data_IF_139294067742
#
_entry.id   IF_139294067742
#
_cell.length_a   1.000
_cell.length_b   1.000
_cell.length_c   1.000
_cell.angle_alpha   90.00
_cell.angle_beta   90.00
_cell.angle_gamma   90.00
#
_symmetry.space_group_name_H-M   'P 1'
#
loop_
_entity.id
_entity.type
_entity.pdbx_description
1 polymer ?
#
# COMPACT_ATOMS: atom_id res chain seq x y z
N UNK A 1 40.58 3.18 -40.09
CA UNK A 1 41.81 3.52 -40.41
C UNK A 1 42.46 2.02 -40.14
N UNK A 2 43.44 1.88 -40.38
CA UNK A 2 44.75 0.57 -39.61
C UNK A 2 44.94 0.79 -38.40
N UNK A 3 44.54 -0.05 -37.66
CA UNK A 3 44.35 0.13 -36.42
C UNK A 3 43.43 0.88 -35.53
N UNK A 4 42.70 1.48 -35.97
CA UNK A 4 41.56 2.23 -35.67
C UNK A 4 39.91 1.65 -35.75
N UNK A 5 39.05 1.26 -34.47
CA UNK A 5 38.03 0.95 -34.75
C UNK A 5 37.31 1.63 -33.75
N UNK A 6 35.86 1.87 -33.86
CA UNK A 6 35.03 2.34 -33.01
C UNK A 6 34.36 1.54 -32.51
N UNK A 7 34.11 1.35 -31.02
CA UNK A 7 33.57 0.67 -30.00
C UNK A 7 32.57 1.67 -29.27
N UNK A 8 30.96 1.04 -29.36
CA UNK A 8 30.27 1.63 -28.49
C UNK A 8 29.87 0.67 -27.23
N UNK A 9 30.00 1.03 -26.31
CA UNK A 9 29.84 -0.08 -24.82
C UNK A 9 27.77 -0.16 -24.71
N UNK A 10 27.45 -0.81 -24.78
CA UNK A 10 25.61 -0.89 -24.21
C UNK A 10 25.87 -0.97 -23.01
N UNK A 11 26.39 -0.31 -22.32
CA UNK A 11 26.33 -0.35 -20.53
C UNK A 11 24.83 -0.70 -19.98
N UNK A 12 23.62 -0.43 -21.08
CA UNK A 12 22.02 -0.56 -20.06
C UNK A 12 22.07 -1.96 -20.65
N UNK A 13 22.12 -2.75 -21.81
CA UNK A 13 21.51 -3.88 -21.94
C UNK A 13 22.83 -4.97 -21.26
N UNK A 14 23.78 -4.34 -21.34
CA UNK A 14 24.90 -5.00 -20.49
C UNK A 14 24.49 -5.11 -18.94
N UNK A 15 24.10 -3.95 -18.63
CA UNK A 15 23.65 -4.05 -16.39
C UNK A 15 22.38 -5.34 -16.79
N UNK A 16 21.49 -5.08 -17.58
CA UNK A 16 20.19 -4.94 -17.45
C UNK A 16 20.20 -6.96 -17.37
N UNK A 17 20.96 -7.78 -18.33
CA UNK A 17 21.64 -8.77 -18.46
C UNK A 17 22.20 -9.36 -17.46
N UNK A 18 23.01 -8.60 -16.74
CA UNK A 18 23.54 -8.89 -15.43
C UNK A 18 22.88 -9.25 -14.03
N UNK A 19 21.81 -8.03 -14.27
CA UNK A 19 20.69 -8.14 -13.59
C UNK A 19 19.46 -9.08 -13.48
N UNK A 20 19.27 -9.62 -14.46
CA UNK A 20 18.57 -11.00 -14.89
C UNK A 20 19.20 -12.20 -13.90
N UNK A 21 20.65 -12.19 -14.85
CA UNK A 21 21.67 -13.43 -13.72
C UNK A 21 21.27 -13.60 -12.56
N UNK A 22 21.45 -12.39 -11.88
CA UNK A 22 21.33 -12.06 -10.17
C UNK A 22 20.19 -12.29 -9.88
N UNK A 23 19.07 -11.92 -10.51
CA UNK A 23 17.76 -11.97 -10.00
C UNK A 23 17.60 -13.88 -10.23
N UNK A 24 17.74 -14.47 -10.97
CA UNK A 24 18.10 -15.58 -11.26
C UNK A 24 19.22 -16.56 -10.20
N UNK A 25 19.59 -16.44 -10.07
CA UNK A 25 21.02 -17.46 -9.21
C UNK A 25 20.17 -17.06 -7.46
N UNK A 26 19.62 -15.67 -7.74
CA UNK A 26 18.58 -15.56 -5.91
C UNK A 26 17.67 -16.25 -5.50
N UNK A 27 18.16 -16.71 -4.33
CA UNK A 27 16.53 -17.25 -3.15
C UNK A 27 15.80 -16.08 -2.87
N UNK A 28 14.41 -16.03 -3.20
CA UNK A 28 13.85 -15.48 -2.78
C UNK A 28 13.36 -15.05 -0.83
N UNK A 29 13.13 -14.43 -0.38
CA UNK A 29 12.69 -14.16 0.86
C UNK A 29 11.24 -13.52 1.09
N UNK A 30 10.72 -14.20 2.04
CA UNK A 30 9.00 -13.67 2.61
C UNK A 30 9.01 -12.31 2.86
N UNK A 31 8.36 -11.85 2.46
CA UNK A 31 7.96 -10.22 2.66
C UNK A 31 7.71 -10.01 3.26
N UNK A 32 7.80 -10.30 5.03
CA UNK A 32 7.76 -9.88 6.29
C UNK A 32 8.95 -9.01 7.01
N UNK A 33 8.14 -8.13 7.84
CA UNK A 33 9.10 -7.19 8.49
C UNK A 33 10.49 -7.86 9.00
N UNK A 34 10.30 -8.95 9.70
CA UNK A 34 11.56 -9.90 10.42
C UNK A 34 12.77 -9.91 9.23
N UNK A 35 12.45 -10.27 7.62
CA UNK A 35 13.52 -10.31 6.71
C UNK A 35 13.71 -9.09 5.85
N UNK A 36 13.33 -7.84 6.81
CA UNK A 36 13.51 -6.71 5.68
C UNK A 36 14.56 -6.06 7.11
N UNK A 37 14.84 -5.96 8.32
CA UNK A 37 15.90 -5.66 8.88
C UNK A 37 17.68 -5.22 8.18
N UNK A 38 17.87 -6.20 8.00
CA UNK A 38 18.76 -6.23 7.09
C UNK A 38 19.81 -5.37 5.93
N UNK A 39 18.31 -5.15 5.12
CA UNK A 39 18.23 -4.43 3.92
C UNK A 39 18.89 -3.37 4.25
N UNK A 40 19.91 -2.64 3.52
CA UNK A 40 20.23 -1.20 3.40
C UNK A 40 19.20 -0.24 2.47
N UNK A 41 18.91 1.23 3.61
CA UNK A 41 18.71 1.90 2.66
C UNK A 41 19.49 2.23 1.84
N UNK A 42 19.27 2.09 0.59
CA UNK A 42 20.04 2.53 -0.19
C UNK A 42 19.48 2.22 -1.50
N UNK A 43 19.58 3.14 -2.64
CA UNK A 43 19.29 3.08 -4.25
C UNK A 43 19.19 1.31 -5.00
N UNK A 44 18.39 0.96 -5.03
CA UNK A 44 18.49 -0.29 -6.06
C UNK A 44 16.74 -1.18 -7.32
N UNK A 45 16.91 -2.36 -7.21
CA UNK A 45 15.47 -2.83 -8.04
C UNK A 45 15.05 -3.99 -7.29
N UNK A 46 14.40 -4.01 -6.90
CA UNK A 46 13.39 -5.33 -6.27
C UNK A 46 12.51 -5.91 -7.04
N UNK A 47 12.27 -7.53 -6.98
CA UNK A 47 11.06 -8.52 -7.59
C UNK A 47 10.61 -8.53 -6.01
N UNK A 48 8.85 -8.42 -6.14
CA UNK A 48 7.80 -9.34 -5.38
C UNK A 48 7.43 -10.58 -6.36
N UNK A 49 7.13 -11.32 -5.89
CA UNK A 49 6.72 -12.72 -5.74
C UNK A 49 5.36 -13.79 -5.16
N UNK A 50 4.50 -13.96 -6.43
CA UNK A 50 3.16 -14.81 -5.38
C UNK A 50 3.05 -15.78 -5.66
N UNK A 51 3.47 -16.60 -4.90
CA UNK A 51 3.41 -18.39 -4.82
C UNK A 51 4.95 -18.64 -6.08
N UNK A 52 6.06 -17.49 -5.92
CA UNK A 52 7.12 -18.03 -7.34
C UNK A 52 6.65 -17.10 -7.84
N UNK A 53 5.56 -16.59 -8.72
CA UNK A 53 5.28 -16.15 -9.92
C UNK A 53 6.12 -14.56 -9.95
N UNK A 54 6.28 -13.90 -10.53
CA UNK A 54 6.89 -12.65 -10.66
C UNK A 54 5.69 -11.89 -10.91
N UNK A 55 5.53 -11.10 -9.91
CA UNK A 55 4.27 -10.03 -10.12
C UNK A 55 4.25 -8.57 -10.01
N UNK A 56 5.28 -8.32 -9.24
CA UNK A 56 6.19 -6.62 -9.85
C UNK A 56 7.90 -6.59 -9.52
N UNK A 57 7.65 -5.62 -10.12
CA UNK A 57 9.25 -5.06 -10.04
C UNK A 57 8.94 -3.79 -9.69
N UNK A 58 9.78 -3.29 -9.20
CA UNK A 58 10.40 -1.44 -8.63
C UNK A 58 11.78 -1.41 -8.06
N UNK A 59 11.90 -0.06 -8.48
CA UNK A 59 12.92 0.93 -8.43
C UNK A 59 13.04 1.63 -6.91
N UNK A 60 13.69 2.08 -6.26
CA UNK A 60 13.64 3.29 -5.50
C UNK A 60 15.08 3.91 -6.18
N UNK A 61 14.72 5.35 -5.39
CA UNK A 61 16.31 6.18 -5.58
C UNK A 61 17.02 6.09 -4.29
N UNK A 62 17.85 6.96 -3.99
CA UNK A 62 18.69 6.96 -3.02
C UNK A 62 18.11 7.56 -1.44
N UNK A 63 16.85 8.56 -1.95
CA UNK A 63 15.98 9.24 -0.85
C UNK A 63 14.76 8.26 -0.12
N UNK A 64 14.38 7.82 -1.04
CA UNK A 64 13.54 6.72 -0.73
C UNK A 64 14.04 5.39 -0.20
N UNK A 65 14.93 4.95 -0.35
CA UNK A 65 15.64 3.69 -0.31
C UNK A 65 14.67 2.29 -0.12
N UNK A 66 15.77 1.61 -0.02
CA UNK A 66 15.00 -0.72 -0.67
C UNK A 66 14.30 -0.73 0.46
N UNK A 67 14.89 -0.58 1.61
CA UNK A 67 13.91 -0.98 2.92
C UNK A 67 12.60 -0.44 2.97
N UNK A 68 12.43 0.93 3.32
CA UNK A 68 11.11 1.39 3.65
C UNK A 68 10.27 1.29 2.32
N UNK A 69 10.73 1.34 1.12
CA UNK A 69 9.94 0.70 0.26
C UNK A 69 9.19 -0.71 -0.25
N UNK A 70 10.25 -1.88 0.48
CA UNK A 70 9.65 -3.00 0.81
C UNK A 70 8.79 -3.17 2.12
N UNK A 71 9.38 -2.40 3.02
CA UNK A 71 8.06 -2.43 4.21
C UNK A 71 6.93 -1.96 4.00
N UNK A 72 7.25 -0.76 2.95
CA UNK A 72 5.34 -0.34 2.57
C UNK A 72 4.73 -1.31 1.94
N UNK A 73 5.43 -2.32 0.81
CA UNK A 73 5.13 -2.64 0.46
C UNK A 73 4.51 -4.27 1.40
N UNK A 74 5.24 -4.48 2.21
CA UNK A 74 4.99 -5.61 2.61
C UNK A 74 3.62 -5.06 4.16
N UNK A 75 3.28 -3.87 4.54
CA UNK A 75 2.42 -3.28 4.85
C UNK A 75 0.79 -3.51 4.30
N UNK A 76 1.29 -2.88 3.04
CA UNK A 76 0.31 -3.37 1.69
C UNK A 76 -0.38 -4.66 1.51
N UNK A 77 0.11 -5.66 1.80
CA UNK A 77 -0.16 -6.76 1.38
C UNK A 77 -0.94 -7.31 2.47
N UNK A 78 -0.93 -6.72 3.58
CA UNK A 78 -1.55 -7.02 5.03
C UNK A 78 -3.43 -6.82 4.87
N UNK A 79 -3.89 -7.81 5.74
CA UNK A 79 -5.71 -7.20 5.49
C UNK A 79 -6.12 -7.11 4.33
N UNK A 80 -5.67 -8.16 3.44
CA UNK A 80 -6.19 -8.12 2.03
C UNK A 80 -7.26 -9.57 2.38
N UNK A 81 -8.42 -9.54 1.33
CA UNK A 81 -9.21 -10.53 0.94
C UNK A 81 -7.85 -11.44 0.09
N UNK A 82 -8.46 -12.57 0.22
CA UNK A 82 -7.89 -13.56 -0.71
C UNK A 82 -6.07 -13.09 -1.70
N UNK A 83 -5.52 -13.01 0.10
CA UNK A 83 -3.67 -12.56 -0.17
C UNK A 83 -3.33 -12.64 0.85
N UNK A 84 -2.36 -14.07 1.17
CA UNK A 84 -1.70 -13.98 2.67
C UNK A 84 -0.38 -13.61 2.71
N UNK A 85 -0.07 -12.78 3.21
CA UNK A 85 1.10 -12.11 3.02
C UNK A 85 2.46 -13.06 3.06
N UNK A 86 2.18 -14.39 3.81
CA UNK A 86 3.20 -15.21 3.85
C UNK A 86 3.52 -16.28 2.19
N UNK A 87 2.48 -15.82 1.24
CA UNK A 87 2.67 -16.09 0.33
C UNK A 87 3.58 -15.11 -1.17
N UNK A 88 3.97 -14.09 -0.41
CA UNK A 88 5.02 -13.06 -0.69
C UNK A 88 6.33 -12.95 -0.42
N UNK A 89 6.59 -13.09 -1.24
CA UNK A 89 8.26 -13.30 -1.69
C UNK A 89 8.87 -11.76 -1.89
N UNK A 90 10.14 -11.63 -1.70
CA UNK A 90 10.93 -10.65 -2.59
C UNK A 90 12.31 -10.89 -2.82
N UNK A 91 13.44 -10.32 -3.95
CA UNK A 91 14.39 -10.61 -3.97
C UNK A 91 14.61 -8.81 -4.24
N UNK A 92 15.90 -8.53 -3.54
CA UNK A 92 15.99 -6.94 -3.79
C UNK A 92 17.84 -7.19 -4.22
N UNK A 93 18.17 -6.01 -4.73
CA UNK A 93 19.62 -5.80 -5.74
C UNK A 93 19.79 -4.14 -5.19
N UNK A 94 20.78 -3.81 -4.33
CA UNK A 94 21.33 -2.77 -4.21
C UNK A 94 22.40 -2.25 -6.12
N UNK A 95 21.79 -1.13 -6.68
CA UNK A 95 23.20 -0.76 -7.42
C UNK A 95 23.55 0.23 -7.56
N UNK A 96 24.86 0.57 -7.74
CA UNK A 96 25.77 1.58 -6.98
C UNK A 96 25.63 2.61 -8.85
N UNK A 97 25.82 2.58 -9.75
CA UNK A 97 25.74 3.45 -11.02
C UNK A 97 24.42 3.29 -11.14
N UNK A 98 23.52 4.79 -11.65
CA UNK A 98 22.42 4.58 -11.83
C UNK A 98 21.92 6.23 -12.41
N UNK A 99 22.47 7.33 -12.32
CA UNK A 99 21.72 8.44 -12.23
C UNK A 99 21.10 9.06 -14.05
N UNK A 100 21.70 8.16 -14.52
CA UNK A 100 20.90 8.05 -16.14
C UNK A 100 19.94 6.94 -17.00
N UNK A 101 19.98 5.89 -16.07
CA UNK A 101 19.22 4.44 -16.17
C UNK A 101 17.78 4.30 -16.01
N UNK A 102 16.76 3.73 -16.99
CA UNK A 102 15.33 3.18 -16.62
C UNK A 102 15.51 2.14 -16.88
N UNK A 103 16.10 1.51 -15.39
CA UNK A 103 16.46 0.05 -15.60
C UNK A 103 15.20 -1.15 -14.63
N UNK A 104 13.64 0.00 -14.34
CA UNK A 104 12.64 -0.65 -14.07
C UNK A 104 12.34 -1.04 -15.07
N UNK A 105 11.83 0.13 -16.21
CA UNK A 105 11.35 -0.03 -17.39
C UNK A 105 11.94 -1.21 -18.45
N UNK A 106 13.57 -1.18 -18.47
CA UNK A 106 13.87 -2.60 -19.11
C UNK A 106 13.40 -4.04 -18.27
N UNK A 107 13.50 -3.91 -17.11
CA UNK A 107 13.20 -5.19 -16.37
C UNK A 107 11.70 -4.98 -16.40
N UNK A 108 10.73 -4.18 -16.02
CA UNK A 108 9.56 -4.36 -16.67
C UNK A 108 9.40 -5.12 -18.00
N UNK A 109 10.24 -4.25 -18.97
CA UNK A 109 9.43 -4.72 -20.47
C UNK A 109 10.41 -6.47 -20.70
N UNK A 110 11.72 -6.82 -20.49
CA UNK A 110 12.14 -7.75 -20.13
C UNK A 110 11.41 -9.00 -19.37
N UNK A 111 10.42 -8.78 -18.40
CA UNK A 111 9.90 -10.03 -17.59
C UNK A 111 8.77 -9.96 -18.56
N UNK A 112 8.15 -8.49 -18.47
CA UNK A 112 6.80 -8.87 -19.20
C UNK A 112 6.40 -8.97 -20.46
N UNK A 113 7.85 -9.42 -21.36
CA UNK A 113 7.63 -10.23 -22.63
C UNK A 113 8.07 -11.57 -22.58
N UNK A 114 8.20 -12.12 -21.28
CA UNK A 114 8.02 -13.90 -21.24
C UNK A 114 6.70 -14.20 -20.38
N UNK A 115 6.03 -13.33 -19.15
CA UNK A 115 4.84 -13.62 -18.43
C UNK A 115 4.64 -12.16 -17.89
N UNK A 116 3.10 -11.98 -18.04
CA UNK A 116 2.73 -10.58 -17.33
C UNK A 116 3.62 -10.84 -16.26
N UNK A 117 3.04 -9.33 -15.68
CA UNK A 117 4.06 -8.58 -14.02
C UNK A 117 3.07 -8.07 -13.70
N UNK A 118 1.87 -8.32 -12.94
CA UNK A 118 0.45 -8.06 -12.76
C UNK A 118 -0.10 -6.99 -12.00
N UNK A 119 1.22 -6.88 -10.80
CA UNK A 119 0.97 -5.88 -10.08
C UNK A 119 1.71 -4.16 -10.47
N UNK A 120 2.62 -3.87 -11.66
CA UNK A 120 3.03 -3.00 -12.68
C UNK A 120 2.12 -2.55 -12.86
N UNK A 121 1.53 -0.99 -12.74
CA UNK A 121 0.45 -0.24 -13.80
C UNK A 121 -0.81 -0.73 -13.00
N UNK A 122 -1.01 -1.67 -11.90
CA UNK A 122 -2.32 -1.97 -11.27
C UNK A 122 -2.92 -1.52 -10.37
N UNK A 123 -1.94 -0.05 -9.95
CA UNK A 123 -2.35 0.40 -8.25
C UNK A 123 -1.45 -0.11 -7.54
N UNK A 124 -1.00 -1.07 -7.25
CA UNK A 124 -0.16 -1.35 -6.05
C UNK A 124 0.87 -0.79 -5.25
N UNK A 125 1.98 0.00 -6.43
CA UNK A 125 2.78 0.55 -5.86
C UNK A 125 2.38 2.25 -5.70
N UNK A 126 1.32 3.05 -5.52
CA UNK A 126 0.31 4.15 -6.20
C UNK A 126 0.48 4.79 -4.70
N UNK A 127 1.23 6.03 -4.46
CA UNK A 127 0.38 6.38 -3.11
C UNK A 127 -0.48 6.81 -3.29
N UNK A 128 -1.47 7.48 -2.07
CA UNK A 128 -2.91 7.74 -1.49
C UNK A 128 -3.22 9.03 -2.26
N UNK A 129 -4.29 8.83 -3.86
CA UNK A 129 -4.47 9.39 -4.17
C UNK A 129 -5.25 11.13 -3.58
N UNK A 130 -5.59 10.87 -2.26
CA UNK A 130 -6.22 12.14 -2.10
C UNK A 130 -7.65 12.49 -2.18
N UNK A 131 -8.63 12.96 -1.85
CA UNK A 131 -9.92 12.73 -1.36
C UNK A 131 -11.03 13.00 -2.88
N UNK A 132 -10.03 13.80 -3.53
CA UNK A 132 -11.08 13.86 -4.93
C UNK A 132 -10.57 12.97 -5.68
N UNK A 133 -10.18 11.98 -5.69
CA UNK A 133 -9.80 10.74 -6.42
C UNK A 133 -10.74 9.31 -6.13
N UNK A 134 -11.56 9.48 -4.55
CA UNK A 134 -12.26 8.69 -3.93
C UNK A 134 -13.28 7.77 -5.12
N UNK A 135 -13.87 9.22 -6.46
CA UNK A 135 -14.51 8.71 -7.52
C UNK A 135 -14.05 7.77 -8.57
N UNK A 136 -12.73 7.81 -8.72
CA UNK A 136 -11.99 7.55 -10.05
C UNK A 136 -12.31 5.89 -9.88
N UNK A 137 -12.95 5.75 -11.36
CA UNK A 137 -13.03 4.21 -11.84
C UNK A 137 -11.97 3.30 -11.33
N UNK A 138 -11.96 2.15 -10.66
CA UNK A 138 -11.11 1.15 -10.29
C UNK A 138 -11.11 0.23 -11.34
N UNK A 139 -9.84 -0.13 -11.91
CA UNK A 139 -10.10 -1.21 -13.08
C UNK A 139 -10.12 -2.84 -12.51
N UNK A 140 -11.58 -3.23 -12.63
CA UNK A 140 -11.17 -4.77 -12.45
C UNK A 140 -10.40 -5.32 -12.20
N UNK A 141 -9.07 -5.47 -13.03
CA UNK A 141 -7.55 -6.09 -13.39
C UNK A 141 -6.92 -5.65 -12.22
N UNK A 142 -7.27 -4.10 -11.47
CA UNK A 142 -6.48 -3.69 -10.62
C UNK A 142 -6.10 -4.37 -9.28
N UNK A 143 -4.77 -4.46 -8.65
CA UNK A 143 -4.58 -4.71 -7.38
C UNK A 143 -5.62 -5.12 -6.49
N UNK A 144 -6.31 -3.17 -5.85
CA UNK A 144 -6.86 -3.35 -4.96
C UNK A 144 -8.58 -3.62 -5.50
N UNK A 145 -8.78 -3.96 -6.79
CA UNK A 145 -10.15 -5.17 -6.91
C UNK A 145 -9.92 -6.26 -6.94
N UNK A 146 -8.99 -6.52 -7.30
CA UNK A 146 -8.60 -8.09 -7.23
C UNK A 146 -7.80 -8.62 -5.59
N UNK A 147 -7.76 -7.69 -4.57
CA UNK A 147 -7.13 -7.47 -3.24
C UNK A 147 -7.97 -7.02 -2.12
N UNK A 148 -9.18 -6.51 -2.05
CA UNK A 148 -9.64 -5.72 -1.57
C UNK A 148 -8.78 -5.50 -0.07
N UNK A 149 -9.56 -4.26 0.96
CA UNK A 149 -8.83 -4.28 1.72
C UNK A 149 -10.01 -5.34 2.67
N UNK A 150 -9.52 -6.26 3.88
CA UNK A 150 -10.49 -6.76 4.83
C UNK A 150 -10.59 -6.15 5.80
N UNK A 151 -12.29 -5.59 5.91
CA UNK A 151 -12.54 -4.85 7.29
C UNK A 151 -13.29 -5.55 8.39
N UNK A 152 -13.22 -7.07 7.82
CA UNK A 152 -13.77 -7.88 8.73
C UNK A 152 -12.77 -8.87 9.20
N UNK A 153 -11.24 -8.53 9.34
CA UNK A 153 -10.73 -8.75 10.15
C UNK A 153 -10.14 -8.19 11.56
N UNK A 154 -10.04 -8.94 12.44
CA UNK A 154 -10.04 -8.58 14.16
C UNK A 154 -8.72 -7.92 13.84
N UNK A 155 -8.85 -6.75 14.69
CA UNK A 155 -7.70 -5.82 14.90
C UNK A 155 -7.37 -5.80 16.67
N UNK A 156 -6.46 -5.88 16.88
CA UNK A 156 -5.50 -5.75 18.24
C UNK A 156 -5.42 -3.87 18.47
N UNK A 157 -6.65 -3.35 19.16
CA UNK A 157 -6.67 -2.15 19.22
C UNK A 157 -6.84 -1.65 20.89
N UNK A 158 -6.22 -0.93 21.53
CA UNK A 158 -6.40 -0.64 22.91
C UNK A 158 -7.32 1.07 22.82
N UNK A 159 -8.05 1.27 23.63
CA UNK A 159 -8.95 2.23 23.52
C UNK A 159 -9.47 2.88 25.04
N UNK A 160 -8.22 3.51 25.36
CA UNK A 160 -8.92 3.85 26.61
C UNK A 160 -9.83 4.70 26.90
N UNK A 161 -10.33 4.62 28.52
CA UNK A 161 -11.76 4.77 28.53
C UNK A 161 -11.58 6.20 29.79
N UNK A 162 -12.26 7.01 29.75
CA UNK A 162 -13.23 7.83 28.59
C UNK A 162 -11.55 8.07 27.66
N UNK A 163 -12.56 7.73 26.22
CA UNK A 163 -11.94 8.38 24.90
C UNK A 163 -13.14 9.25 23.76
N UNK A 164 -12.12 10.20 23.09
CA UNK A 164 -12.81 10.80 22.52
C UNK A 164 -12.37 10.12 20.80
N UNK A 165 -13.92 10.39 19.99
CA UNK A 165 -14.02 9.56 18.51
C UNK A 165 -12.88 10.34 17.85
N UNK A 166 -12.10 11.02 18.19
CA UNK A 166 -10.68 12.04 17.17
C UNK A 166 -9.56 10.94 17.77
N UNK A 167 -9.27 10.87 19.22
CA UNK A 167 -8.46 9.55 19.86
C UNK A 167 -8.72 8.05 19.08
N UNK A 168 -10.12 7.52 19.19
CA UNK A 168 -10.32 6.45 18.24
C UNK A 168 -10.36 6.55 16.91
N UNK A 169 -10.57 7.11 16.50
CA UNK A 169 -9.90 7.19 14.72
C UNK A 169 -7.91 7.43 14.71
N UNK A 170 -7.65 8.53 15.08
CA UNK A 170 -6.15 8.04 15.66
C UNK A 170 -5.55 6.97 15.59
N UNK A 171 -5.78 6.07 16.93
CA UNK A 171 -5.33 4.85 17.23
C UNK A 171 -5.78 3.90 16.53
N UNK A 172 -6.58 3.77 15.29
CA UNK A 172 -7.41 3.20 14.46
C UNK A 172 -6.24 3.51 13.14
N UNK A 173 -6.15 4.19 12.82
CA UNK A 173 -5.26 4.76 11.68
C UNK A 173 -3.87 4.40 11.67
N UNK A 174 -3.55 4.27 13.04
CA UNK A 174 -2.29 3.65 13.03
C UNK A 174 -2.10 2.11 13.68
N UNK A 175 -3.16 1.57 14.01
CA UNK A 175 -2.97 0.14 13.87
C UNK A 175 -3.20 -0.25 12.44
N UNK A 176 -3.94 -0.06 11.69
CA UNK A 176 -4.57 -0.57 10.25
C UNK A 176 -3.38 -0.27 8.86
N UNK A 177 -3.13 -1.87 8.40
CA UNK A 177 -2.71 -1.81 7.40
C UNK A 177 -2.51 -0.71 5.97
N UNK A 178 -3.76 -0.05 6.01
CA UNK A 178 -4.58 0.42 4.86
C UNK A 178 -4.54 1.64 5.33
N UNK A 179 -5.23 2.19 4.50
CA UNK A 179 -5.53 4.30 4.83
C UNK A 179 -6.98 3.79 5.42
N UNK A 180 -7.05 4.62 6.46
CA UNK A 180 -8.18 5.11 7.18
C UNK A 180 -8.01 6.22 7.10
N UNK A 181 -8.95 7.37 5.96
CA UNK A 181 -9.38 8.27 6.10
C UNK A 181 -10.29 8.59 6.31
N UNK A 182 -10.03 10.09 7.30
CA UNK A 182 -11.05 10.62 8.32
C UNK A 182 -11.08 12.40 7.91
N UNK A 183 -12.24 13.35 8.11
CA UNK A 183 -12.73 14.37 7.89
C UNK A 183 -11.97 14.89 8.54
N UNK A 184 -11.09 16.20 8.50
CA UNK A 184 -10.37 17.28 9.15
C UNK A 184 -11.40 18.33 9.35
N UNK A 185 -10.88 19.06 10.31
CA UNK A 185 -11.87 20.74 10.49
C UNK A 185 -12.39 21.32 9.34
N UNK A 186 -11.26 21.16 8.42
CA UNK A 186 -11.72 22.05 7.07
C UNK A 186 -10.61 21.29 5.91
N UNK A 187 -10.83 22.04 5.06
CA UNK A 187 -9.80 21.59 3.51
C UNK A 187 -8.18 22.11 3.63
N UNK A 188 -7.44 21.18 3.56
CA UNK A 188 -5.89 21.63 4.50
C UNK A 188 -5.74 21.78 5.99
N UNK A 189 -6.62 21.50 6.45
CA UNK A 189 -6.15 21.15 8.09
C UNK A 189 -6.13 20.08 8.34
N UNK A 190 -4.76 20.30 9.52
CA UNK A 190 -4.56 18.92 10.52
C UNK A 190 -5.37 18.38 11.19
N UNK A 191 -6.27 19.42 11.75
CA UNK A 191 -6.74 19.59 13.16
C UNK A 191 -7.71 18.30 12.66
N UNK A 192 -8.19 17.74 13.81
CA UNK A 192 -9.66 16.76 14.42
C UNK A 192 -10.92 17.73 13.86
N UNK A 193 -12.20 17.38 13.37
CA UNK A 193 -13.19 17.38 13.39
C UNK A 193 -13.57 18.06 14.01
N UNK A 194 -14.32 18.94 15.00
CA UNK A 194 -14.91 19.17 16.45
C UNK A 194 -15.98 18.08 16.46
N UNK A 195 -17.16 17.84 15.72
CA UNK A 195 -17.63 16.48 16.08
C UNK A 195 -16.81 15.33 16.64
N UNK A 196 -15.73 14.99 15.88
CA UNK A 196 -14.97 13.75 16.63
C UNK A 196 -14.29 14.45 17.65
N UNK A 197 -13.84 15.28 18.25
CA UNK A 197 -13.34 15.96 18.87
C UNK A 197 -14.47 16.00 20.44
N UNK A 198 -15.60 16.10 20.10
CA UNK A 198 -16.48 16.17 21.48
C UNK A 198 -17.81 15.15 21.43
N UNK A 199 -17.37 14.08 21.04
CA UNK A 199 -17.88 12.96 20.82
C UNK A 199 -17.37 11.68 22.14
N UNK A 200 -17.84 11.07 22.70
CA UNK A 200 -16.76 10.27 23.59
C UNK A 200 -17.30 9.43 23.29
N UNK A 201 -16.49 8.28 23.00
CA UNK A 201 -17.10 6.79 22.38
C UNK A 201 -16.63 6.00 23.46
N UNK A 202 -17.43 4.72 23.07
CA UNK A 202 -17.26 3.22 23.81
C UNK A 202 -16.49 2.08 23.27
N UNK A 203 -15.39 1.55 23.42
CA UNK A 203 -15.11 0.59 22.00
C UNK A 203 -16.14 -0.62 22.59
N UNK A 204 -16.14 -1.47 21.67
CA UNK A 204 -17.43 -2.66 21.22
C UNK A 204 -16.46 -3.32 22.25
N UNK A 205 -16.90 -4.08 22.20
CA UNK A 205 -16.43 -6.06 23.39
C UNK A 205 -15.32 -6.40 22.51
N UNK A 206 -14.44 -6.84 23.39
CA UNK A 206 -13.17 -7.63 22.46
C UNK A 206 -13.86 -9.41 21.85
N UNK A 207 -12.75 -9.70 21.11
CA UNK A 207 -12.17 -8.97 19.33
C UNK A 207 -13.61 -8.45 18.81
N UNK A 208 -12.87 -7.90 17.96
CA UNK A 208 -13.70 -7.02 17.16
C UNK A 208 -12.78 -6.21 15.81
N UNK A 209 -13.38 -6.37 14.59
CA UNK A 209 -13.40 -6.34 13.43
C UNK A 209 -12.96 -4.46 13.32
N UNK A 210 -12.66 -3.91 12.15
CA UNK A 210 -12.83 -2.29 11.66
C UNK A 210 -13.77 -1.99 11.58
N UNK A 211 -15.01 -2.78 11.13
CA UNK A 211 -15.98 -2.51 10.71
C UNK A 211 -17.11 -2.43 12.26
N UNK A 212 -16.54 -3.02 13.22
CA UNK A 212 -17.52 -3.05 14.20
C UNK A 212 -17.05 -2.03 14.79
N UNK A 213 -15.92 -1.76 15.22
CA UNK A 213 -15.02 -0.41 16.04
C UNK A 213 -15.94 1.02 14.98
N UNK A 214 -15.92 1.00 13.56
CA UNK A 214 -16.56 2.22 13.31
C UNK A 214 -17.77 2.37 13.12
N UNK A 215 -18.57 1.14 13.67
CA UNK A 215 -19.75 1.34 13.80
C UNK A 215 -20.43 1.70 15.22
N UNK A 216 -19.32 1.31 16.20
CA UNK A 216 -19.22 1.64 17.43
C UNK A 216 -19.16 3.42 17.72
N UNK A 217 -18.50 4.16 16.68
CA UNK A 217 -17.91 5.43 16.41
C UNK A 217 -18.99 6.29 15.96
N UNK A 218 -19.52 5.46 14.99
CA UNK A 218 -20.37 6.53 14.04
C UNK A 218 -22.11 6.81 14.86
N UNK A 219 -22.26 5.07 15.74
CA UNK A 219 -23.40 5.24 16.73
C UNK A 219 -23.35 6.78 17.32
N UNK A 220 -21.99 7.05 17.81
CA UNK A 220 -22.09 8.23 18.69
C UNK A 220 -21.74 9.65 17.96
N UNK A 221 -21.40 9.34 16.46
CA UNK A 221 -21.32 10.93 15.72
C UNK A 221 -22.97 11.66 15.84
N UNK A 222 -22.76 12.65 15.77
CA UNK A 222 -24.29 13.64 15.05
C UNK A 222 -24.39 13.32 14.15
N UNK A 223 -25.63 13.14 13.28
CA UNK A 223 -26.06 12.84 11.84
C UNK A 223 -25.39 13.44 10.90
N UNK A 224 -25.03 12.55 9.97
CA UNK A 224 -24.73 13.09 8.64
C UNK A 224 -23.11 12.61 7.99
N UNK A 225 -22.82 11.87 9.27
CA UNK A 225 -21.34 11.13 8.96
C UNK A 225 -21.48 9.80 8.23
N UNK A 226 -20.86 9.52 7.18
CA UNK A 226 -20.79 8.42 6.72
C UNK A 226 -19.50 7.58 6.54
N UNK A 227 -19.41 6.35 7.07
CA UNK A 227 -18.25 5.84 6.32
C UNK A 227 -18.47 4.60 5.50
N UNK A 228 -17.31 4.18 4.64
CA UNK A 228 -17.03 3.58 3.53
C UNK A 228 -15.84 2.75 3.19
N UNK A 229 -16.13 1.30 3.13
CA UNK A 229 -15.07 0.61 2.42
C UNK A 229 -14.92 0.99 1.30
N UNK A 230 -13.93 1.33 0.83
CA UNK A 230 -13.22 1.51 -0.86
C UNK A 230 -12.56 0.48 -0.94
N UNK A 231 -11.82 -0.58 -2.44
CA UNK A 231 -11.10 -1.22 -2.13
C UNK A 231 -9.85 -1.10 -1.80
N UNK A 232 -9.41 -0.43 -2.17
CA UNK A 232 -7.60 0.02 -0.97
C UNK A 232 -7.62 0.67 0.50
N UNK A 233 -9.26 1.09 0.74
CA UNK A 233 -8.84 2.03 2.26
C UNK A 233 -10.26 2.15 2.91
N UNK A 234 -10.39 2.46 3.75
CA UNK A 234 -11.80 3.21 4.61
C UNK A 234 -12.07 4.50 4.72
N UNK A 235 -12.99 5.06 4.34
CA UNK A 235 -13.14 6.67 4.40
C UNK A 235 -14.02 7.30 5.69
N UNK A 236 -13.96 7.78 6.32
CA UNK A 236 -15.05 8.41 7.58
C UNK A 236 -15.38 10.28 7.16
N UNK A 237 -16.18 10.36 6.74
CA UNK A 237 -16.16 11.50 6.22
C UNK A 237 -17.90 12.45 6.54
N UNK A 238 -18.21 13.66 7.01
CA UNK A 238 -19.23 14.17 6.81
C UNK A 238 -20.30 14.38 5.86
N UNK A 239 -20.73 13.20 4.84
CA UNK A 239 -21.45 13.54 3.79
C UNK A 239 -22.27 12.35 3.61
N UNK A 240 -22.99 12.48 3.03
CA UNK A 240 -24.23 11.30 2.39
C UNK A 240 -23.82 10.95 0.45
N UNK A 241 -23.16 9.80 0.42
CA UNK A 241 -22.66 10.11 -1.08
C UNK A 241 -22.38 8.62 -1.35
N UNK A 242 -22.85 8.01 -2.48
CA UNK A 242 -22.49 6.32 -3.38
C UNK A 242 -21.26 6.45 -3.88
N UNK A 243 -20.51 5.84 -3.55
CA UNK A 243 -19.42 5.37 -4.67
C UNK A 243 -19.67 4.18 -5.13
N UNK A 244 -19.44 4.47 -6.43
CA UNK A 244 -19.42 3.57 -7.50
C UNK A 244 -18.71 2.16 -6.46
N UNK A 245 -17.78 1.93 -6.07
CA UNK A 245 -16.78 0.64 -6.03
C UNK A 245 -16.57 0.82 -4.45
N UNK A 246 -17.70 1.31 -3.84
CA UNK A 246 -17.74 1.67 -2.22
C UNK A 246 -18.89 0.79 -1.46
N UNK A 247 -18.60 0.07 -0.27
CA UNK A 247 -19.76 -0.26 0.45
C UNK A 247 -19.80 0.59 1.87
N UNK A 248 -20.40 1.31 1.76
CA UNK A 248 -21.38 1.63 3.20
C UNK A 248 -20.87 0.75 4.49
N UNK A 249 -20.54 0.72 4.91
CA UNK A 249 -20.21 0.45 6.44
C UNK A 249 -21.38 0.95 7.61
N UNK A 250 -21.65 1.93 7.77
CA UNK A 250 -22.43 2.86 8.41
C UNK A 250 -22.98 4.52 7.83
N UNK A 251 -23.89 4.67 8.72
CA UNK A 251 -23.77 6.46 8.93
C UNK A 251 -24.28 6.50 10.07
N UNK A 252 -24.24 7.62 10.59
CA UNK A 252 -25.15 8.50 11.83
C UNK A 252 -26.33 9.33 11.19
N UNK A 253 -27.23 8.34 12.16
CA UNK A 253 -28.60 8.62 11.97
C UNK A 253 -29.31 9.98 13.40
#
# INVERSE_FOLDING_TARGET
MPGYREFEFDLPAALLRNLVEVFGAMAAAPLLPGNLVGIPETQGVYQLLLRGDLVYIGKTDAEAGLRKRLERHARTIQHRVKLEPAEVAFKAVRVFVFTAMDLETQLIKHYGNIAPVPWNNSGFGSNDPGRERDTTNLKPEGFDAQYPVDIDRGIELGLPFPATAALACTLLKECLPYTFRVENAGRGSRRPHPDLVNTQVVPPPKPYTTRQFIEAVLKRLPPGWQATALPSRVILYKEQRAYAFGTVIARSD
#
